data_IF_412032634690
#
_entry.id   IF_412032634690
#
_cell.length_a   1.000
_cell.length_b   1.000
_cell.length_c   1.000
_cell.angle_alpha   90.00
_cell.angle_beta   90.00
_cell.angle_gamma   90.00
#
_symmetry.space_group_name_H-M   'P 1'
#
loop_
_entity.id
_entity.type
_entity.pdbx_description
1 polymer ?
#
# COMPACT_ATOMS: atom_id res chain seq x y z
N UNK A 1 -0.95 -15.20 5.41
CA UNK A 1 -0.67 -14.00 5.58
C UNK A 1 -0.42 -13.76 4.37
N UNK A 2 -0.90 -12.49 3.49
CA UNK A 2 -0.35 -12.18 2.05
C UNK A 2 1.11 -11.66 2.41
N UNK A 3 2.22 -11.66 1.79
CA UNK A 3 3.31 -10.94 1.65
C UNK A 3 3.25 -9.52 1.20
N UNK A 4 3.94 -9.04 1.25
CA UNK A 4 4.21 -7.66 0.59
C UNK A 4 5.77 -7.65 -0.32
N UNK A 5 5.32 -7.22 -1.65
CA UNK A 5 6.26 -7.09 -2.80
C UNK A 5 6.57 -5.84 -2.90
N UNK A 6 7.76 -4.79 -3.20
CA UNK A 6 7.36 -3.53 -3.90
C UNK A 6 7.92 -4.03 -4.97
N UNK A 7 7.79 -3.03 -6.18
CA UNK A 7 8.65 -2.72 -7.79
C UNK A 7 9.90 -1.94 -7.21
N UNK A 8 11.05 -1.84 -8.24
CA UNK A 8 11.81 -1.29 -7.79
C UNK A 8 11.24 0.11 -7.53
N UNK A 9 10.81 1.06 -7.87
CA UNK A 9 10.08 2.36 -8.08
C UNK A 9 9.93 2.64 -6.57
N UNK A 10 8.57 1.49 -6.27
CA UNK A 10 7.95 1.72 -5.03
C UNK A 10 9.35 1.83 -3.74
N UNK A 11 10.43 1.01 -4.22
CA UNK A 11 10.87 0.36 -2.98
C UNK A 11 12.08 1.82 -3.11
N UNK A 12 12.42 2.33 -4.04
CA UNK A 12 13.30 3.48 -4.13
C UNK A 12 12.57 4.47 -3.37
N UNK A 13 11.34 4.86 -3.50
CA UNK A 13 10.33 5.91 -2.87
C UNK A 13 10.32 5.46 -1.49
N UNK A 14 9.98 4.27 -1.30
CA UNK A 14 9.97 4.20 0.20
C UNK A 14 11.30 4.49 1.05
N UNK A 15 12.42 4.13 0.33
CA UNK A 15 13.93 4.07 1.18
C UNK A 15 14.00 6.18 1.36
N UNK A 16 13.52 7.21 0.30
CA UNK A 16 14.06 8.21 0.38
C UNK A 16 12.83 8.59 1.26
N UNK A 17 11.87 8.36 1.73
CA UNK A 17 11.00 8.82 2.30
C UNK A 17 11.15 9.36 3.32
N UNK A 18 10.58 10.44 4.17
CA UNK A 18 11.21 11.23 5.23
C UNK A 18 9.97 10.07 6.41
N UNK A 19 10.65 9.82 7.55
CA UNK A 19 10.10 8.96 9.03
C UNK A 19 8.29 9.09 9.18
N UNK A 20 7.95 10.38 9.35
CA UNK A 20 6.97 10.03 9.43
C UNK A 20 5.65 9.52 8.61
N UNK A 21 6.85 9.66 6.32
CA UNK A 21 5.38 8.82 6.08
C UNK A 21 6.14 7.17 5.85
N UNK A 22 7.08 7.02 6.22
CA UNK A 22 8.22 5.55 6.75
C UNK A 22 6.72 4.88 7.42
N UNK A 23 6.78 5.54 9.02
CA UNK A 23 5.10 4.93 9.58
C UNK A 23 4.55 4.70 9.41
N UNK A 24 3.70 5.72 8.37
CA UNK A 24 2.18 5.37 8.07
C UNK A 24 2.12 4.57 7.24
N UNK A 25 3.65 4.19 5.88
CA UNK A 25 3.43 3.23 5.14
C UNK A 25 3.94 1.40 5.70
N UNK A 26 4.19 1.64 7.10
CA UNK A 26 4.36 0.41 7.47
C UNK A 26 3.10 0.16 8.52
N UNK A 27 2.49 1.11 8.54
CA UNK A 27 1.25 0.36 9.31
C UNK A 27 0.12 0.24 7.88
N UNK A 28 0.41 0.89 6.52
CA UNK A 28 -0.86 0.14 5.76
C UNK A 28 -0.16 -1.04 5.29
N UNK A 29 1.34 -1.22 5.19
CA UNK A 29 1.85 -2.71 4.86
C UNK A 29 1.50 -4.26 5.78
N UNK A 30 1.21 -3.42 6.54
CA UNK A 30 0.86 -4.56 8.25
C UNK A 30 -0.41 -4.69 8.43
N UNK A 31 -1.61 -3.92 7.67
CA UNK A 31 -3.03 -4.07 7.16
C UNK A 31 -3.09 -5.11 5.70
N UNK A 32 -2.07 -4.62 4.79
CA UNK A 32 -2.31 -4.98 3.57
C UNK A 32 -2.43 -6.55 4.32
N UNK A 33 -1.12 -7.00 4.56
CA UNK A 33 -0.43 -8.37 5.11
C UNK A 33 -1.65 -9.15 5.19
N UNK A 34 -2.69 -8.52 6.11
CA UNK A 34 -3.79 -9.50 7.23
C UNK A 34 -4.90 -9.73 6.23
N UNK A 35 -5.43 -8.76 5.16
CA UNK A 35 -6.24 -8.93 4.30
C UNK A 35 -6.08 -7.47 3.19
N UNK A 36 -6.14 -7.63 1.83
CA UNK A 36 -5.46 -6.46 1.09
C UNK A 36 -6.70 -6.23 0.44
N UNK A 37 -8.04 -6.58 0.72
CA UNK A 37 -9.31 -6.36 -0.06
C UNK A 37 -10.66 -5.75 0.75
N UNK A 38 -9.88 -5.70 1.91
CA UNK A 38 -11.34 -5.29 2.72
C UNK A 38 -10.93 -4.43 3.97
N UNK A 39 -10.73 -2.94 3.86
CA UNK A 39 -10.73 -2.23 4.66
C UNK A 39 -10.77 -0.61 4.17
N UNK A 40 -11.49 0.50 5.65
CA UNK A 40 -11.76 1.12 4.91
C UNK A 40 -11.22 2.10 4.20
N UNK A 41 -9.68 2.19 3.84
CA UNK A 41 -8.63 2.62 3.53
C UNK A 41 -8.74 2.48 2.15
N UNK A 42 -9.19 1.02 1.87
CA UNK A 42 -9.00 0.25 0.47
C UNK A 42 -9.85 0.73 -0.58
N UNK A 43 -9.76 0.85 -1.45
CA UNK A 43 -11.11 0.99 -2.56
C UNK A 43 -10.43 0.52 -3.91
N UNK A 44 -11.39 -0.54 -4.88
CA UNK A 44 -10.85 -1.30 -5.81
C UNK A 44 -10.91 0.30 -7.20
N UNK A 45 -9.75 -0.24 -7.91
CA UNK A 45 -9.84 1.22 -9.05
C UNK A 45 -10.69 0.85 -9.95
N UNK A 46 -10.82 1.55 -11.12
CA UNK A 46 -11.63 1.15 -12.34
C UNK A 46 -11.15 1.76 -14.06
N UNK A 47 -11.41 0.98 -14.49
CA UNK A 47 -10.91 1.57 -16.00
C UNK A 47 -9.70 0.96 -16.40
N UNK A 48 -9.23 1.53 -16.98
CA UNK A 48 -7.16 0.84 -17.15
C UNK A 48 -6.57 0.30 -16.26
N UNK A 49 -7.33 0.56 -14.81
CA UNK A 49 -6.51 -0.29 -13.62
C UNK A 49 -7.61 -1.01 -12.74
N UNK A 50 -8.24 -1.64 -13.53
CA UNK A 50 -9.37 -2.16 -13.21
C UNK A 50 -8.95 -3.69 -12.78
N UNK A 51 -8.70 -4.13 -11.65
CA UNK A 51 -8.38 -5.43 -10.96
C UNK A 51 -6.87 -5.22 -10.22
N UNK A 52 -6.93 -3.37 -9.61
CA UNK A 52 -6.25 -2.96 -8.50
C UNK A 52 -6.57 -2.34 -7.57
N UNK A 53 -6.12 -2.04 -6.62
CA UNK A 53 -6.63 -1.49 -5.42
C UNK A 53 -6.05 -0.55 -4.85
N UNK A 54 -6.42 0.72 -4.28
CA UNK A 54 -5.61 1.63 -3.81
C UNK A 54 -5.93 1.95 -1.87
N UNK A 55 -4.46 2.51 -1.64
CA UNK A 55 -5.34 2.11 0.16
C UNK A 55 -4.27 3.69 0.59
N UNK A 56 -5.61 4.50 1.58
CA UNK A 56 -5.42 5.72 1.51
C UNK A 56 -4.60 6.01 2.40
N UNK A 57 -3.17 6.40 2.99
CA UNK A 57 -2.05 5.96 3.93
C UNK A 57 -2.31 7.68 4.89
N UNK A 58 -2.86 8.77 4.61
CA UNK A 58 -2.92 10.12 5.08
C UNK A 58 -3.87 10.58 4.30
#
# INVERSE_FOLDING_TARGET
MYEIQLTHDAQTFYQAAADPLVRKLNRCFDQLRRNPYKHSNIKRLKGSLAGYWRYRVG
#
